data_IF_710955440442
#
_entry.id   IF_710955440442
#
_cell.length_a   1.000
_cell.length_b   1.000
_cell.length_c   1.000
_cell.angle_alpha   90.00
_cell.angle_beta   90.00
_cell.angle_gamma   90.00
#
_symmetry.space_group_name_H-M   'P 1'
#
loop_
_entity.id
_entity.type
_entity.pdbx_description
1 polymer ?
#
# COMPACT_ATOMS: atom_id res chain seq x y z
N UNK A 1 0.18 11.28 -16.29
CA UNK A 1 -0.56 12.74 -15.15
C UNK A 1 -1.22 11.10 -14.67
N UNK A 2 -0.62 10.02 -13.93
CA UNK A 2 -1.21 9.11 -13.23
C UNK A 2 -0.34 8.55 -12.04
N UNK A 3 -0.87 8.71 -11.03
CA UNK A 3 -0.38 8.53 -9.28
C UNK A 3 -2.05 8.59 -8.50
N UNK A 4 -2.85 7.47 -7.77
CA UNK A 4 -2.30 6.63 -7.63
C UNK A 4 -3.35 5.26 -7.45
N UNK A 5 -2.66 4.08 -7.63
CA UNK A 5 -3.45 2.58 -7.95
C UNK A 5 -3.90 2.09 -6.09
N UNK A 6 -2.92 2.56 -5.06
CA UNK A 6 -3.64 2.17 -4.06
C UNK A 6 -4.40 2.87 -2.89
N UNK A 7 -5.51 2.76 -3.04
CA UNK A 7 -6.03 3.77 -1.85
C UNK A 7 -5.91 2.85 -0.59
N UNK A 8 -6.11 3.66 0.83
CA UNK A 8 -6.18 2.54 1.83
C UNK A 8 -7.76 2.87 2.73
N UNK A 9 -8.07 1.78 3.29
CA UNK A 9 -9.36 2.03 4.23
C UNK A 9 -8.97 1.43 5.46
N UNK A 10 -9.27 2.72 6.65
CA UNK A 10 -9.21 2.78 7.71
C UNK A 10 -9.94 1.85 8.47
N UNK A 11 -8.90 1.44 9.71
CA UNK A 11 -9.96 0.81 11.11
C UNK A 11 -9.13 1.24 12.04
N UNK A 12 -9.95 1.69 13.27
CA UNK A 12 -9.81 2.32 14.80
C UNK A 12 -8.15 2.69 15.12
N UNK A 13 -8.06 3.90 15.23
CA UNK A 13 -7.01 3.96 16.08
C UNK A 13 -6.63 3.26 17.95
N UNK A 14 -6.01 2.43 17.80
CA UNK A 14 -5.21 2.11 18.90
C UNK A 14 -5.09 3.06 19.52
N UNK A 15 -5.80 3.65 20.91
CA UNK A 15 -4.97 4.12 22.09
C UNK A 15 -3.59 4.03 22.43
N UNK A 16 -3.17 4.92 22.04
CA UNK A 16 -1.66 4.58 21.98
C UNK A 16 -0.74 4.25 20.93
N UNK A 17 -1.11 3.96 19.57
CA UNK A 17 -0.15 4.43 18.88
C UNK A 17 0.00 5.59 18.16
N UNK A 18 1.83 6.00 18.51
CA UNK A 18 2.42 7.13 17.92
C UNK A 18 3.09 7.12 16.72
N UNK A 19 1.56 7.76 15.82
CA UNK A 19 2.63 7.75 14.50
C UNK A 19 3.82 9.02 14.71
N UNK A 20 5.25 8.74 14.31
CA UNK A 20 5.93 9.77 14.47
C UNK A 20 6.04 10.67 13.17
N UNK A 21 5.43 11.94 13.47
CA UNK A 21 4.87 13.13 12.66
C UNK A 21 6.55 13.35 12.00
N UNK A 22 7.47 13.01 12.27
CA UNK A 22 9.24 13.26 11.84
C UNK A 22 9.23 13.23 10.24
N UNK A 23 9.76 13.97 9.55
CA UNK A 23 10.08 13.56 7.97
C UNK A 23 11.43 13.37 8.11
N UNK A 24 11.35 11.57 8.19
CA UNK A 24 12.55 11.06 7.63
C UNK A 24 13.15 10.81 6.41
N UNK A 25 14.67 11.25 6.72
CA UNK A 25 15.13 12.00 5.15
C UNK A 25 15.05 11.05 4.05
N UNK A 26 15.15 11.07 2.89
CA UNK A 26 14.87 10.08 1.56
C UNK A 26 15.74 9.28 1.53
N UNK A 27 16.95 9.16 1.71
CA UNK A 27 17.92 8.30 2.03
C UNK A 27 18.07 7.08 2.66
N UNK A 28 16.96 7.57 4.11
CA UNK A 28 16.51 6.10 4.67
C UNK A 28 15.42 4.91 4.19
N UNK A 29 14.61 5.31 2.85
CA UNK A 29 13.84 5.00 2.43
C UNK A 29 14.28 3.74 1.44
N UNK A 30 15.65 3.54 0.75
CA UNK A 30 15.93 2.41 0.13
C UNK A 30 16.52 1.38 0.12
N UNK A 31 16.05 0.46 0.27
CA UNK A 31 16.33 -1.19 0.36
C UNK A 31 16.85 -1.19 -0.51
N UNK A 32 17.85 -2.66 0.24
CA UNK A 32 19.21 -3.17 -0.96
C UNK A 32 18.00 -4.15 -1.60
N UNK A 33 18.34 -4.86 -3.13
CA UNK A 33 17.76 -5.59 -3.51
C UNK A 33 17.48 -7.02 -3.35
N UNK A 34 18.63 -7.42 -2.84
CA UNK A 34 19.25 -8.87 -2.06
C UNK A 34 17.91 -9.03 -1.18
N UNK A 35 17.73 -7.98 0.11
CA UNK A 35 16.89 -7.96 0.94
C UNK A 35 15.46 -8.14 0.56
N UNK A 36 15.13 -7.79 -0.32
CA UNK A 36 13.74 -7.94 -0.86
C UNK A 36 13.71 -9.33 -1.70
N UNK A 37 14.34 -9.46 -2.31
CA UNK A 37 14.64 -11.02 -2.75
C UNK A 37 15.02 -12.38 -1.68
N UNK A 38 15.23 -11.71 -0.18
CA UNK A 38 15.32 -12.68 0.85
C UNK A 38 14.00 -12.82 1.18
N UNK A 39 13.36 -11.29 1.44
CA UNK A 39 11.90 -11.03 1.78
C UNK A 39 10.93 -11.99 1.18
N UNK A 40 10.90 -12.67 -0.13
CA UNK A 40 9.94 -12.39 -1.67
C UNK A 40 10.24 -13.98 -1.61
N UNK A 41 11.26 -15.10 -1.39
CA UNK A 41 11.61 -16.19 -1.88
C UNK A 41 12.28 -16.09 -2.90
N UNK A 42 12.90 -15.10 -3.81
CA UNK A 42 13.49 -14.55 -4.72
C UNK A 42 12.09 -14.35 -5.62
N UNK A 43 11.35 -13.26 -5.47
CA UNK A 43 9.94 -13.48 -6.08
C UNK A 43 8.76 -14.50 -6.65
N UNK A 44 8.92 -15.53 -6.10
CA UNK A 44 8.00 -16.79 -6.13
C UNK A 44 6.68 -16.39 -6.32
N UNK A 45 6.41 -16.89 -7.65
CA UNK A 45 4.93 -16.41 -7.70
C UNK A 45 4.25 -17.26 -6.54
N UNK A 46 4.62 -18.00 -5.47
CA UNK A 46 3.29 -18.31 -4.46
C UNK A 46 3.23 -17.26 -3.72
N UNK A 47 3.82 -16.56 -3.45
CA UNK A 47 3.93 -14.96 -2.64
C UNK A 47 3.13 -13.95 -3.53
N UNK A 48 2.99 -14.02 -5.18
CA UNK A 48 2.09 -13.28 -6.09
C UNK A 48 0.97 -12.91 -5.93
N UNK A 49 0.71 -11.70 -5.20
CA UNK A 49 -0.82 -11.07 -4.91
C UNK A 49 -1.44 -10.57 -5.97
N UNK A 50 -0.79 -9.76 -6.61
CA UNK A 50 -1.76 -9.24 -8.22
C UNK A 50 -0.76 -8.96 -8.82
N UNK A 51 -1.37 -8.83 -10.56
CA UNK A 51 -0.50 -8.87 -11.91
C UNK A 51 -1.39 -7.39 -12.68
N UNK A 52 -0.51 -6.68 -13.06
CA UNK A 52 -1.36 -6.28 -13.81
C UNK A 52 -0.28 -5.00 -14.81
N UNK A 53 -1.23 -4.55 -15.75
CA UNK A 53 -0.21 -3.16 -16.55
C UNK A 53 0.86 -2.42 -16.21
N UNK A 54 1.30 -2.51 -14.82
CA UNK A 54 2.27 -1.84 -14.07
C UNK A 54 3.31 -3.07 -13.08
N UNK A 55 3.07 -4.27 -13.62
CA UNK A 55 4.42 -5.37 -13.18
C UNK A 55 3.00 -6.28 -12.14
N UNK A 56 4.14 -6.50 -10.97
CA UNK A 56 3.49 -7.40 -10.39
C UNK A 56 4.06 -6.89 -9.03
N UNK A 57 2.78 -7.30 -7.99
CA UNK A 57 2.79 -7.20 -6.43
C UNK A 57 3.08 -8.65 -6.06
N UNK A 58 3.90 -8.49 -4.89
CA UNK A 58 4.06 -9.84 -4.25
C UNK A 58 4.18 -9.13 -2.32
N UNK A 59 3.72 -10.06 -1.96
CA UNK A 59 3.72 -10.90 -0.32
C UNK A 59 5.16 -11.21 0.19
N UNK A 60 6.08 -10.02 1.26
CA UNK A 60 7.47 -10.64 1.89
C UNK A 60 6.86 -10.16 2.98
N UNK A 61 7.95 -10.79 3.58
CA UNK A 61 8.54 -10.74 5.40
C UNK A 61 9.93 -10.47 5.38
N UNK A 62 10.26 -9.00 5.57
CA UNK A 62 11.70 -8.58 5.82
C UNK A 62 12.03 -9.61 7.30
N UNK A 63 13.58 -9.19 6.96
CA UNK A 63 14.16 -9.90 8.09
C UNK A 63 14.03 -9.68 9.84
N UNK A 64 12.88 -8.55 10.19
CA UNK A 64 12.96 -7.74 11.19
C UNK A 64 11.33 -8.44 11.35
N UNK A 65 11.01 -8.86 10.52
CA UNK A 65 9.40 -9.66 10.43
C UNK A 65 8.53 -8.52 10.18
N UNK A 66 8.43 -7.50 9.74
CA UNK A 66 7.63 -6.42 8.96
C UNK A 66 7.10 -7.14 7.80
N UNK A 67 5.89 -7.44 7.70
CA UNK A 67 5.00 -7.90 6.76
C UNK A 67 5.03 -7.03 5.75
N UNK A 68 5.14 -7.16 4.06
CA UNK A 68 5.58 -6.28 2.99
C UNK A 68 4.82 -6.49 1.87
N UNK A 69 4.19 -5.35 1.44
CA UNK A 69 3.98 -5.96 -0.37
C UNK A 69 4.57 -5.00 -1.24
N UNK A 70 5.35 -5.82 -2.05
CA UNK A 70 6.18 -5.48 -3.09
C UNK A 70 5.70 -5.14 -3.97
N UNK A 71 5.20 -3.91 -4.78
CA UNK A 71 5.06 -3.71 -6.39
C UNK A 71 6.25 -3.46 -7.17
N UNK A 72 6.85 -4.33 -7.84
CA UNK A 72 7.93 -4.83 -8.54
C UNK A 72 7.26 -4.26 -9.98
N UNK A 73 7.64 -3.01 -10.75
CA UNK A 73 7.85 -2.35 -11.86
C UNK A 73 8.09 -3.32 -13.19
N UNK A 74 7.61 -3.64 -14.25
CA UNK A 74 8.19 -3.81 -15.32
C UNK A 74 8.96 -2.72 -15.97
N UNK A 75 10.62 -2.75 -16.24
CA UNK A 75 11.14 -1.49 -16.90
C UNK A 75 10.98 -1.62 -18.39
N UNK A 76 9.87 -1.05 -18.60
CA UNK A 76 9.51 -1.40 -20.22
C UNK A 76 9.85 -0.59 -20.97
N UNK A 77 9.74 1.21 -20.31
CA UNK A 77 9.80 2.20 -21.08
C UNK A 77 10.06 3.09 -20.08
N UNK A 78 10.40 4.44 -21.09
CA UNK A 78 10.85 5.46 -19.92
C UNK A 78 9.70 5.81 -18.90
N UNK A 79 8.88 5.81 -19.74
CA UNK A 79 7.34 6.49 -19.00
C UNK A 79 6.96 5.61 -17.63
N UNK A 80 7.32 4.09 -17.94
CA UNK A 80 7.44 3.68 -16.23
C UNK A 80 8.48 4.08 -15.18
N UNK A 81 9.33 4.41 -15.79
CA UNK A 81 10.40 4.91 -15.13
C UNK A 81 9.93 6.17 -14.54
N UNK A 82 9.81 7.22 -14.92
CA UNK A 82 9.29 8.53 -14.69
C UNK A 82 7.94 8.57 -13.56
N UNK A 83 7.29 7.36 -14.06
CA UNK A 83 5.76 7.12 -13.75
C UNK A 83 6.41 6.58 -12.02
N UNK A 84 7.56 5.73 -11.80
CA UNK A 84 8.14 5.20 -10.52
C UNK A 84 8.20 6.35 -9.52
N UNK A 85 9.81 7.23 -10.54
CA UNK A 85 10.03 8.12 -9.34
C UNK A 85 9.04 9.32 -8.88
N UNK A 86 7.84 9.48 -9.75
CA UNK A 86 6.82 10.50 -8.64
C UNK A 86 6.13 9.57 -8.07
N UNK A 87 5.90 8.39 -8.16
CA UNK A 87 5.51 7.93 -7.14
C UNK A 87 5.97 7.88 -5.80
N UNK A 88 7.22 7.60 -5.67
CA UNK A 88 8.40 7.88 -4.76
C UNK A 88 8.11 9.22 -4.42
N UNK A 89 8.55 10.46 -4.96
CA UNK A 89 8.33 11.69 -4.67
C UNK A 89 7.20 11.85 -3.86
N UNK A 90 6.16 11.67 -4.43
CA UNK A 90 4.44 11.94 -4.35
C UNK A 90 4.42 11.48 -2.46
N UNK A 91 4.53 9.81 -2.71
CA UNK A 91 4.15 8.99 -1.49
C UNK A 91 5.20 9.15 0.09
N UNK A 92 6.51 9.75 -0.57
CA UNK A 92 7.34 10.01 0.40
C UNK A 92 6.31 10.77 1.52
N UNK A 93 6.02 12.14 1.26
CA UNK A 93 5.50 12.91 1.56
C UNK A 93 3.92 12.95 2.27
N UNK A 94 3.41 11.79 2.22
CA UNK A 94 2.15 11.49 2.41
C UNK A 94 2.28 10.47 3.27
N UNK A 95 1.58 11.13 5.31
CA UNK A 95 1.30 10.19 6.26
C UNK A 95 -0.06 10.29 6.94
N UNK A 96 -0.66 9.53 6.54
CA UNK A 96 -1.95 9.51 6.89
C UNK A 96 -2.40 7.90 7.70
N UNK A 97 -3.20 8.32 8.66
CA UNK A 97 -4.00 6.71 9.14
C UNK A 97 -4.70 6.20 8.37
N UNK A 98 -5.45 7.03 7.16
CA UNK A 98 -6.40 6.35 5.98
C UNK A 98 -5.37 6.52 4.73
N UNK A 99 -4.01 6.53 4.64
CA UNK A 99 -2.98 6.01 3.46
C UNK A 99 -2.69 5.44 3.89
N UNK A 100 -1.71 4.53 2.95
CA UNK A 100 -1.18 3.08 3.10
C UNK A 100 0.62 3.66 3.00
N UNK A 101 1.32 3.17 4.25
CA UNK A 101 2.22 3.53 4.48
C UNK A 101 3.44 2.79 3.38
N UNK A 102 4.02 3.81 2.60
CA UNK A 102 5.00 3.59 1.94
C UNK A 102 6.58 2.92 2.89
N UNK A 103 6.67 2.37 2.95
CA UNK A 103 7.73 1.73 4.03
C UNK A 103 9.22 2.16 3.46
N UNK A 104 9.26 2.10 2.26
CA UNK A 104 10.60 2.44 0.88
C UNK A 104 10.83 1.54 -0.49
N UNK A 105 11.15 1.83 -1.34
CA UNK A 105 11.76 1.54 -2.30
C UNK A 105 13.09 1.02 -2.76
N UNK A 106 13.08 0.25 -3.80
CA UNK A 106 14.60 -0.14 -4.42
C UNK A 106 14.34 0.11 -5.64
N UNK A 107 15.57 0.72 -5.91
CA UNK A 107 16.08 1.05 -7.07
C UNK A 107 17.54 0.78 -7.45
N UNK A 108 18.05 -0.52 -7.91
CA UNK A 108 18.70 -0.65 -8.06
C UNK A 108 19.25 -2.71 -8.73
N UNK A 109 20.11 -2.72 -9.53
CA UNK A 109 20.03 -3.92 -10.56
C UNK A 109 19.03 -3.45 -11.46
N UNK A 110 18.52 -2.51 -12.08
CA UNK A 110 17.52 -2.50 -13.13
C UNK A 110 16.24 -2.84 -12.44
N UNK A 111 16.06 -2.85 -10.88
CA UNK A 111 14.66 -3.22 -10.53
C UNK A 111 13.99 -2.23 -9.74
N UNK A 112 13.06 -2.18 -9.88
CA UNK A 112 12.17 -0.77 -9.48
C UNK A 112 11.24 -0.92 -8.59
N UNK A 113 11.07 -1.14 -7.59
CA UNK A 113 10.50 -1.61 -6.56
C UNK A 113 9.72 -0.80 -5.57
N UNK A 114 8.23 -0.61 -5.36
CA UNK A 114 8.01 0.07 -4.19
C UNK A 114 7.42 -0.77 -3.20
N UNK A 115 7.91 -1.00 -1.94
CA UNK A 115 7.42 -1.39 -1.03
C UNK A 115 6.86 -0.81 0.53
N UNK A 116 5.58 -1.28 0.26
CA UNK A 116 4.29 -1.27 1.04
C UNK A 116 4.19 -2.23 2.46
N UNK A 117 3.67 -1.68 3.36
CA UNK A 117 2.89 -2.61 4.37
C UNK A 117 2.13 -3.58 4.33
N UNK A 118 1.90 -4.72 4.25
CA UNK A 118 1.36 -5.85 3.82
C UNK A 118 0.23 -5.74 4.84
N UNK A 119 -1.32 -5.69 4.40
CA UNK A 119 -2.70 -5.04 5.28
C UNK A 119 -3.19 -6.82 5.09
N UNK A 120 -3.21 -8.10 5.72
CA UNK A 120 -3.63 -9.04 6.12
C UNK A 120 -5.46 -9.62 5.56
N UNK A 121 -6.43 -8.03 5.90
CA UNK A 121 -7.42 -8.80 5.76
C UNK A 121 -8.16 -7.78 4.27
N UNK A 122 -7.64 -7.97 3.25
CA UNK A 122 -7.51 -8.17 2.10
C UNK A 122 -7.95 -6.73 1.55
N UNK A 123 -9.31 -6.47 0.00
CA UNK A 123 -9.73 -5.34 -0.41
C UNK A 123 -11.02 -5.25 0.34
N UNK A 124 -11.72 -4.15 0.41
CA UNK A 124 -13.68 -4.00 0.17
C UNK A 124 -14.35 -4.94 -0.74
N UNK A 125 -13.98 -4.71 -1.57
CA UNK A 125 -14.64 -5.37 -2.76
C UNK A 125 -14.45 -7.07 -2.42
N UNK A 126 -13.56 -7.59 -2.02
CA UNK A 126 -13.36 -8.73 -1.51
C UNK A 126 -14.63 -9.21 -0.34
N UNK A 127 -15.16 -7.91 1.09
CA UNK A 127 -15.79 -8.19 1.81
C UNK A 127 -17.38 -7.97 1.24
N UNK A 128 -17.39 -7.25 -0.03
CA UNK A 128 -18.57 -6.77 -0.13
C UNK A 128 -19.20 -8.19 -1.13
N UNK A 129 -18.09 -9.10 -1.66
CA UNK A 129 -18.99 -10.16 -2.47
C UNK A 129 -18.60 -11.54 -2.20
N UNK A 130 -18.30 -11.65 -0.29
CA UNK A 130 -18.48 -12.47 -0.04
C UNK A 130 -17.05 -13.39 -0.33
N UNK A 131 -15.93 -13.07 -1.52
CA UNK A 131 -15.48 -14.07 -1.35
C UNK A 131 -14.24 -14.44 -0.12
N UNK A 132 -14.50 -15.31 0.69
CA UNK A 132 -13.65 -15.98 1.75
C UNK A 132 -13.33 -15.04 2.66
N UNK A 133 -14.25 -13.82 2.74
CA UNK A 133 -14.04 -13.03 3.97
C UNK A 133 -15.24 -12.97 4.41
N UNK A 134 -15.17 -12.05 6.10
CA UNK A 134 -16.03 -11.85 7.20
C UNK A 134 -16.81 -10.54 5.75
N UNK A 135 -18.31 -10.89 6.04
CA UNK A 135 -19.50 -9.70 5.41
C UNK A 135 -19.17 -8.76 6.93
N UNK A 136 -19.48 -7.77 6.40
CA UNK A 136 -18.87 -6.29 6.71
C UNK A 136 -20.46 -5.90 7.39
N UNK A 137 -20.44 -5.66 8.75
CA UNK A 137 -22.06 -4.75 9.23
C UNK A 137 -21.96 -3.60 9.04
N UNK A 138 -22.97 -3.07 8.84
CA UNK A 138 -23.74 -1.39 8.70
C UNK A 138 -22.82 -0.46 9.04
N UNK A 139 -22.60 -0.87 10.09
CA UNK A 139 -21.64 0.29 11.16
C UNK A 139 -20.04 0.18 10.62
N UNK A 140 -19.79 -0.95 10.75
CA UNK A 140 -18.34 -1.33 10.02
C UNK A 140 -18.37 -0.38 8.38
N UNK A 141 -19.22 -1.19 7.29
CA UNK A 141 -18.99 0.03 6.32
C UNK A 141 -19.12 1.43 6.62
N UNK A 142 -19.72 2.22 7.64
CA UNK A 142 -19.98 3.19 7.67
C UNK A 142 -18.50 3.92 7.88
N UNK A 143 -18.13 3.32 8.76
CA UNK A 143 -16.39 3.56 9.23
C UNK A 143 -14.98 3.34 7.91
N UNK A 144 -15.43 2.52 7.27
CA UNK A 144 -14.92 2.29 6.34
C UNK A 144 -15.55 3.47 5.29
N UNK A 145 -16.07 3.94 4.94
CA UNK A 145 -16.68 5.08 4.43
C UNK A 145 -16.40 6.59 4.60
N UNK A 146 -16.24 6.62 6.14
CA UNK A 146 -15.86 7.87 6.60
C UNK A 146 -14.20 7.88 6.83
N UNK A 147 -13.58 6.62 6.76
CA UNK A 147 -12.07 6.43 6.37
C UNK A 147 -11.74 7.10 5.40
N UNK A 148 -12.00 6.06 4.72
CA UNK A 148 -12.13 6.91 2.44
C UNK A 148 -12.06 8.21 2.26
N UNK A 149 -13.23 8.97 2.70
CA UNK A 149 -13.59 10.04 3.07
C UNK A 149 -12.56 11.06 3.13
N UNK A 150 -11.67 10.75 4.98
CA UNK A 150 -10.68 11.29 5.36
C UNK A 150 -9.27 11.32 4.31
N UNK A 151 -9.31 9.79 3.95
CA UNK A 151 -7.87 9.84 3.17
C UNK A 151 -8.09 10.55 2.15
N UNK A 152 -9.53 10.67 1.45
CA UNK A 152 -9.22 11.52 -0.27
C UNK A 152 -9.39 12.83 0.66
N UNK A 153 -9.89 13.60 1.62
CA UNK A 153 -9.50 14.80 2.10
C UNK A 153 -8.44 15.14 2.35
N UNK A 154 -7.49 14.44 2.91
CA UNK A 154 -6.30 14.82 3.00
C UNK A 154 -5.74 14.83 1.61
N UNK A 155 -5.47 13.99 0.61
CA UNK A 155 -5.44 14.19 -0.48
C UNK A 155 -5.57 15.11 -1.80
N UNK A 156 -6.75 15.73 -1.38
CA UNK A 156 -7.19 17.05 -2.12
C UNK A 156 -6.77 17.70 -1.61
N UNK A 157 -6.59 18.28 -0.10
CA UNK A 157 -5.86 19.65 0.68
C UNK A 157 -4.20 19.39 0.12
N UNK A 158 -3.74 18.59 -0.47
CA UNK A 158 -2.33 18.77 -0.83
C UNK A 158 -2.32 18.48 -1.95
N UNK A 159 -3.73 19.16 -2.82
CA UNK A 159 -3.98 19.02 -4.51
C UNK A 159 -3.64 17.44 -4.91
N UNK A 160 -3.69 16.74 -4.55
CA UNK A 160 -3.48 15.42 -4.87
C UNK A 160 -4.92 14.88 -5.79
N UNK A 161 -5.03 14.56 -6.88
CA UNK A 161 -6.29 13.34 -6.98
C UNK A 161 -5.84 11.84 -7.38
N UNK A 162 -6.57 11.64 -7.04
CA UNK A 162 -6.41 10.05 -6.69
C UNK A 162 -6.85 9.21 -8.50
N UNK A 163 -7.45 9.61 -8.95
CA UNK A 163 -8.34 8.96 -10.49
C UNK A 163 -8.44 7.40 -10.66
N UNK A 164 -8.25 6.61 -9.44
CA UNK A 164 -8.94 5.18 -9.29
C UNK A 164 -9.54 5.08 -8.15
N UNK A 165 -10.28 6.09 -7.62
CA UNK A 165 -10.91 5.62 -6.51
C UNK A 165 -12.22 4.18 -6.74
N UNK A 166 -11.72 3.56 -6.29
CA UNK A 166 -12.53 1.86 -6.29
C UNK A 166 -12.39 0.98 -4.84
N UNK A 167 -13.55 0.23 -4.62
CA UNK A 167 -13.70 -0.71 -3.46
C UNK A 167 -12.09 -1.63 -3.71
N UNK A 168 -11.95 -1.90 -5.01
CA UNK A 168 -10.73 -3.10 -5.15
C UNK A 168 -9.49 -2.48 -4.52
N UNK A 169 -9.55 -0.82 -4.46
CA UNK A 169 -8.22 -0.20 -3.93
C UNK A 169 -8.54 0.15 -2.83
N UNK A 170 -9.44 -0.26 -2.28
CA UNK A 170 -9.71 0.10 -0.81
C UNK A 170 -9.29 -1.04 0.92
N UNK A 171 -8.11 -1.05 0.86
CA UNK A 171 -7.30 -2.38 1.96
C UNK A 171 -7.51 -2.56 2.96
N UNK A 172 -7.85 -3.01 3.86
CA UNK A 172 -8.29 -3.27 5.24
C UNK A 172 -7.50 -4.02 6.31
N UNK A 173 -6.95 -3.33 7.15
CA UNK A 173 -5.79 -3.35 8.34
C UNK A 173 -6.52 -4.21 9.22
N UNK A 174 -7.42 -4.12 10.01
CA UNK A 174 -7.94 -5.40 11.14
C UNK A 174 -8.97 -5.92 10.75
N UNK A 175 -9.41 -6.88 11.31
CA UNK A 175 -10.74 -7.89 11.41
C UNK A 175 -11.46 -7.06 12.01
N UNK A 176 -12.66 -6.52 12.58
CA UNK A 176 -13.60 -6.97 13.46
C UNK A 176 -13.60 -8.22 14.39
N UNK A 177 -12.71 -8.22 15.47
CA UNK A 177 -13.43 -9.30 16.38
C UNK A 177 -14.59 -9.65 16.89
N UNK A 178 -15.32 -9.97 16.38
CA UNK A 178 -16.87 -10.35 17.28
C UNK A 178 -16.48 -10.86 18.76
N UNK A 179 -16.59 -9.73 19.71
CA UNK A 179 -16.55 -10.29 21.47
C UNK A 179 -18.05 -11.09 21.26
#
# INVERSE_FOLDING_TARGET
>A
MFFFKVFVIYLKPQKGTTYTSDPVPQESFQLPFAALQEATNNFDDKFLIAKGGFGKVYRGVLCDGTKVALKRYSPTSQQVFEEFQTEIEDLSQFRHPNLVLLIGYCNDNNEMILIFEYLENGNLWSHLCGLDLPTLSWEQRLEICIGAARGLHYLHTSRIIHRDVKSANCLMRILWRNC
#
